data_IF_410580908078
#
_entry.id   IF_410580908078
#
_cell.length_a   1.000
_cell.length_b   1.000
_cell.length_c   1.000
_cell.angle_alpha   90.00
_cell.angle_beta   90.00
_cell.angle_gamma   90.00
#
_symmetry.space_group_name_H-M   'P 1'
#
loop_
_entity.id
_entity.type
_entity.pdbx_description
1 polymer ?
#
# COMPACT_ATOMS: atom_id res chain seq x y z
N UNK A 1 -13.84 -13.41 13.65
CA UNK A 1 -13.08 -13.45 12.39
C UNK A 1 -11.40 -13.71 12.71
N UNK A 2 -10.93 -14.72 12.36
CA UNK A 2 -9.65 -15.13 12.55
C UNK A 2 -8.84 -14.39 11.83
N UNK A 3 -7.27 -14.39 12.09
CA UNK A 3 -6.81 -13.54 11.15
C UNK A 3 -5.34 -14.73 10.55
N UNK A 4 -5.00 -14.50 9.53
CA UNK A 4 -3.65 -15.50 9.08
C UNK A 4 -2.69 -15.27 9.55
N UNK A 5 -1.77 -16.14 9.53
CA UNK A 5 -0.53 -15.95 10.40
C UNK A 5 0.31 -15.43 8.95
N UNK A 6 1.52 -15.11 9.13
CA UNK A 6 2.39 -14.55 7.60
C UNK A 6 3.39 -15.83 7.43
N UNK A 7 2.63 -16.29 6.36
CA UNK A 7 3.45 -17.57 5.79
C UNK A 7 4.98 -17.09 5.13
N UNK A 8 5.88 -18.14 4.67
CA UNK A 8 7.28 -17.99 4.13
C UNK A 8 6.84 -17.67 2.68
N UNK A 9 5.97 -17.77 2.38
CA UNK A 9 5.24 -17.09 0.69
C UNK A 9 5.12 -15.85 0.91
N UNK A 10 4.34 -15.30 1.76
CA UNK A 10 4.63 -13.87 2.05
C UNK A 10 5.69 -12.83 1.80
N UNK A 11 6.59 -13.97 3.52
CA UNK A 11 8.08 -13.28 3.34
C UNK A 11 8.96 -13.51 2.07
N UNK A 12 8.63 -14.24 1.45
CA UNK A 12 9.35 -14.01 -0.15
C UNK A 12 8.97 -13.13 -0.97
N UNK A 13 7.64 -12.93 -1.60
CA UNK A 13 6.72 -11.91 -2.02
C UNK A 13 7.20 -10.62 -1.52
N UNK A 14 7.74 -10.04 0.00
CA UNK A 14 8.20 -9.11 -0.06
C UNK A 14 9.76 -8.39 -0.31
N UNK A 15 10.56 -10.04 -0.37
CA UNK A 15 11.99 -9.38 -0.45
C UNK A 15 11.80 -9.51 -2.05
N UNK A 16 10.73 -10.20 -3.02
CA UNK A 16 10.87 -10.21 -4.41
C UNK A 16 9.86 -8.60 -4.39
N UNK A 17 9.44 -7.62 -3.82
CA UNK A 17 8.81 -6.45 -4.50
C UNK A 17 9.41 -5.50 -4.28
N UNK A 18 11.34 -5.70 -2.61
CA UNK A 18 11.68 -4.99 -2.59
C UNK A 18 13.13 -5.57 -3.54
N UNK A 19 13.63 -5.94 -3.94
CA UNK A 19 14.53 -6.82 -4.96
C UNK A 19 14.12 -6.21 -6.50
N UNK A 20 12.77 -6.08 -6.64
CA UNK A 20 11.78 -5.12 -8.19
C UNK A 20 12.48 -4.18 -8.11
N UNK A 21 12.17 -3.21 -6.79
CA UNK A 21 12.33 -2.16 -6.77
C UNK A 21 14.01 -1.04 -6.75
N UNK A 22 14.98 -2.31 -6.15
CA UNK A 22 16.32 -2.31 -6.77
C UNK A 22 16.45 -2.24 -8.39
N UNK A 23 15.96 -3.22 -8.76
CA UNK A 23 15.93 -3.45 -10.06
C UNK A 23 15.69 -2.09 -11.23
N UNK A 24 14.57 -1.87 -10.70
CA UNK A 24 13.68 -0.65 -11.30
C UNK A 24 14.47 0.52 -11.41
N UNK A 25 15.55 0.68 -10.34
CA UNK A 25 16.07 1.79 -9.57
C UNK A 25 16.89 1.95 -10.79
N UNK A 26 18.00 0.90 -11.62
CA UNK A 26 18.22 0.71 -12.54
C UNK A 26 18.65 1.16 -13.94
N UNK A 27 16.94 1.04 -14.13
CA UNK A 27 16.23 0.86 -15.50
C UNK A 27 16.22 2.36 -15.50
N UNK A 28 16.37 3.02 -17.10
CA UNK A 28 16.33 3.94 -17.69
C UNK A 28 14.93 4.39 -17.60
N UNK A 29 13.57 4.56 -17.02
CA UNK A 29 12.54 4.86 -17.46
C UNK A 29 11.58 5.47 -16.38
N UNK A 30 10.75 6.58 -17.52
CA UNK A 30 10.45 7.94 -17.06
C UNK A 30 9.17 7.57 -17.13
N UNK A 31 8.54 6.51 -17.21
CA UNK A 31 7.05 6.22 -16.78
C UNK A 31 6.41 6.16 -15.75
N UNK A 32 5.45 6.64 -15.65
CA UNK A 32 4.86 6.62 -14.33
C UNK A 32 3.99 5.31 -13.47
N UNK A 33 3.45 4.86 -14.26
CA UNK A 33 2.88 3.60 -13.84
C UNK A 33 3.53 2.64 -13.18
N UNK A 34 4.58 2.21 -13.68
CA UNK A 34 5.28 0.96 -13.00
C UNK A 34 5.90 1.30 -11.85
N UNK A 35 6.40 2.57 -11.26
CA UNK A 35 6.57 3.79 -10.30
C UNK A 35 5.31 3.72 -8.95
N UNK A 36 4.52 3.66 -9.60
CA UNK A 36 3.47 3.67 -8.60
C UNK A 36 2.54 2.44 -8.11
N UNK A 37 2.79 1.64 -9.36
CA UNK A 37 2.28 0.53 -9.38
C UNK A 37 3.71 -0.93 -7.62
N UNK A 38 4.88 -0.56 -8.01
CA UNK A 38 5.32 -0.44 -6.85
C UNK A 38 5.45 -0.32 -5.38
N UNK A 39 5.62 1.13 -5.49
CA UNK A 39 4.94 1.88 -4.54
C UNK A 39 4.26 1.44 -3.48
N UNK A 40 2.92 1.62 -4.51
CA UNK A 40 1.66 0.18 -3.78
C UNK A 40 2.14 -0.69 -3.36
N UNK A 41 2.57 -1.67 -3.89
CA UNK A 41 2.69 -3.09 -3.21
C UNK A 41 3.29 -2.52 -1.91
N UNK A 42 5.04 -2.10 -2.09
CA UNK A 42 5.57 -1.71 -1.24
C UNK A 42 4.80 -1.09 0.06
N UNK A 43 4.38 -0.35 -0.18
CA UNK A 43 3.58 0.58 1.13
C UNK A 43 2.04 -0.64 1.53
N UNK A 44 2.03 -1.28 1.13
CA UNK A 44 0.87 -2.19 1.23
C UNK A 44 1.28 -3.32 2.39
N UNK A 45 2.26 -3.65 1.70
CA UNK A 45 3.26 -4.86 2.46
C UNK A 45 3.81 -4.60 3.81
N UNK A 46 4.31 -3.15 3.59
CA UNK A 46 4.99 -2.26 5.23
C UNK A 46 4.20 -2.46 6.29
N UNK A 47 2.64 -1.69 5.95
CA UNK A 47 2.02 -1.35 6.39
C UNK A 47 0.82 -2.92 7.02
N UNK A 48 0.85 -3.73 5.72
CA UNK A 48 0.08 -5.31 6.48
C UNK A 48 0.43 -5.73 7.52
N UNK A 49 2.16 -5.75 7.39
CA UNK A 49 2.66 -7.16 7.63
C UNK A 49 2.73 -6.88 9.15
N UNK A 50 2.60 -6.05 9.76
CA UNK A 50 2.85 -5.73 11.35
C UNK A 50 1.41 -5.91 12.33
N UNK A 51 0.78 -5.74 10.79
CA UNK A 51 -0.97 -5.45 11.87
C UNK A 51 -1.01 -7.08 11.31
N UNK A 52 -0.84 -8.04 10.37
CA UNK A 52 -0.90 -9.45 10.65
C UNK A 52 -0.36 -10.27 11.66
N UNK A 53 0.65 -9.47 11.99
CA UNK A 53 1.27 -10.30 12.89
C UNK A 53 0.80 -10.14 14.16
N UNK A 54 -0.01 -8.59 14.65
CA UNK A 54 -0.08 -8.33 15.90
C UNK A 54 -1.41 -9.02 16.29
N UNK A 55 -2.14 -8.88 15.11
CA UNK A 55 -4.02 -9.59 15.12
C UNK A 55 -4.10 -10.65 14.52
N UNK A 56 -2.91 -11.40 14.44
CA UNK A 56 -3.40 -12.76 14.60
C UNK A 56 -3.55 -13.70 15.27
N UNK A 57 -4.75 -14.34 15.27
CA UNK A 57 -5.56 -15.11 16.71
C UNK A 57 -6.20 -14.13 17.25
N UNK A 58 -6.09 -13.29 17.40
CA UNK A 58 -7.22 -12.32 18.00
C UNK A 58 -8.54 -12.15 17.49
N UNK A 59 -9.61 -12.04 18.22
CA UNK A 59 -11.17 -11.75 18.05
C UNK A 59 -11.39 -10.48 18.40
N UNK A 60 -11.57 -9.75 16.84
CA UNK A 60 -11.95 -8.26 16.45
C UNK A 60 -13.14 -8.05 16.85
N UNK A 61 -13.80 -7.39 16.57
CA UNK A 61 -15.71 -6.92 16.98
C UNK A 61 -15.82 -6.64 15.27
N UNK A 62 -17.00 -6.34 14.85
CA UNK A 62 -16.70 -6.07 13.25
C UNK A 62 -16.52 -4.59 13.13
N UNK A 63 -17.17 -3.98 13.80
CA UNK A 63 -17.14 -1.91 13.71
C UNK A 63 -15.62 -2.00 13.84
N UNK A 64 -14.80 -2.60 14.91
CA UNK A 64 -12.97 -1.88 14.72
C UNK A 64 -12.51 -2.96 13.62
N UNK A 65 -12.80 -3.78 13.38
CA UNK A 65 -11.93 -4.38 11.87
C UNK A 65 -12.97 -3.37 10.54
N UNK A 66 -14.14 -3.21 10.40
CA UNK A 66 -14.16 -1.97 9.37
C UNK A 66 -13.29 -1.09 9.39
N UNK A 67 -13.25 -0.06 10.57
CA UNK A 67 -12.74 0.79 10.87
C UNK A 67 -11.25 0.83 10.56
N UNK A 68 -10.42 -0.60 11.32
CA UNK A 68 -9.12 -0.43 11.08
C UNK A 68 -8.34 -1.13 9.47
N UNK A 69 -9.46 -1.12 9.09
CA UNK A 69 -9.21 -1.49 7.44
C UNK A 69 -9.53 -0.35 6.82
N UNK A 70 -10.59 0.15 6.86
CA UNK A 70 -10.71 1.46 6.00
C UNK A 70 -9.19 2.79 6.00
N UNK A 71 -9.20 3.17 7.70
CA UNK A 71 -7.87 3.23 8.19
C UNK A 71 -6.72 3.12 7.43
N UNK A 72 -6.60 1.69 7.51
CA UNK A 72 -5.69 0.66 6.59
C UNK A 72 -5.13 1.45 5.36
N UNK A 73 -6.35 0.82 4.57
CA UNK A 73 -6.30 1.34 2.86
C UNK A 73 -6.03 2.90 2.73
N UNK A 74 -6.78 3.72 3.46
CA UNK A 74 -6.19 5.36 3.29
C UNK A 74 -4.72 5.16 3.36
N UNK A 75 -4.32 4.80 4.57
CA UNK A 75 -2.81 4.96 5.20
C UNK A 75 -1.89 4.27 4.03
N UNK A 76 -2.47 3.16 3.02
CA UNK A 76 -2.16 2.55 1.76
C UNK A 76 -1.56 3.53 0.84
N UNK A 77 -2.93 4.34 0.18
CA UNK A 77 -3.11 5.46 -0.50
C UNK A 77 -2.05 6.85 -0.42
N UNK A 78 -2.16 7.16 0.79
CA UNK A 78 -1.04 8.00 1.45
C UNK A 78 0.04 7.47 1.19
N UNK A 79 0.50 6.58 1.39
CA UNK A 79 1.86 5.98 1.66
C UNK A 79 2.48 5.86 0.06
N UNK A 80 1.56 5.18 -0.34
CA UNK A 80 1.88 5.27 -2.34
C UNK A 80 2.44 6.23 -2.67
N UNK A 81 1.69 7.79 -2.59
CA UNK A 81 2.14 8.96 -3.53
C UNK A 81 3.14 9.50 -2.42
N UNK A 82 3.36 9.37 -1.15
CA UNK A 82 5.08 9.58 -0.85
C UNK A 82 5.73 8.97 -1.10
N UNK A 83 6.26 7.95 -0.98
CA UNK A 83 7.05 6.49 -1.25
C UNK A 83 7.06 6.86 -3.09
N UNK A 84 6.02 7.15 -3.85
CA UNK A 84 6.34 7.21 -5.24
C UNK A 84 6.79 8.28 -5.61
N UNK A 85 6.89 9.55 -4.96
CA UNK A 85 7.69 11.01 -4.74
C UNK A 85 9.12 10.83 -4.31
N UNK A 86 9.48 10.13 -3.10
CA UNK A 86 10.37 9.44 -2.68
C UNK A 86 10.96 8.80 -3.96
N UNK A 87 10.14 7.81 -4.36
CA UNK A 87 11.66 7.02 -5.56
C UNK A 87 11.76 7.95 -6.97
N UNK A 88 10.73 8.93 -7.49
CA UNK A 88 11.34 9.65 -8.38
C UNK A 88 12.34 10.41 -8.17
N UNK A 89 12.75 11.04 -6.70
CA UNK A 89 13.45 11.89 -6.33
C UNK A 89 14.66 11.07 -6.03
N UNK A 90 15.02 9.80 -5.83
CA UNK A 90 16.17 9.23 -5.27
C UNK A 90 16.46 8.62 -7.33
N UNK A 91 15.07 8.47 -7.79
CA UNK A 91 15.87 7.63 -9.20
C UNK A 91 16.38 8.67 -10.14
N UNK A 92 16.02 10.22 -9.77
CA UNK A 92 16.78 11.31 -10.44
C UNK A 92 18.11 11.88 -10.21
N UNK A 93 17.98 11.76 -8.32
CA UNK A 93 19.69 11.71 -7.98
C UNK A 93 20.47 11.44 -8.28
N UNK A 94 20.15 9.99 -8.61
CA UNK A 94 20.95 8.88 -8.81
C UNK A 94 21.65 8.78 -10.14
N UNK A 95 20.51 9.03 -11.28
CA UNK A 95 20.95 9.22 -12.76
C UNK A 95 21.69 10.83 -12.63
N UNK A 96 23.11 11.07 -13.13
CA UNK A 96 23.34 12.08 -13.77
C UNK A 96 23.00 12.61 -15.20
N UNK A 97 21.78 12.32 -15.11
CA UNK A 97 21.26 13.12 -16.57
C UNK A 97 21.25 14.88 -16.51
N UNK A 98 21.56 15.51 -17.51
CA UNK A 98 21.52 17.09 -17.85
C UNK A 98 20.13 16.92 -17.81
N UNK A 99 19.25 16.23 -18.31
CA UNK A 99 17.53 16.87 -17.72
C UNK A 99 16.90 15.35 -16.73
N UNK A 100 16.71 16.14 -15.91
CA UNK A 100 16.30 15.27 -14.39
C UNK A 100 14.73 13.61 -15.08
N UNK A 101 15.06 12.83 -14.89
CA UNK A 101 14.02 11.59 -15.13
C UNK A 101 12.32 12.20 -15.02
N UNK A 102 12.54 12.73 -13.62
CA UNK A 102 11.16 13.34 -12.88
C UNK A 102 11.60 14.57 -12.92
N UNK A 103 11.11 15.76 -13.69
CA UNK A 103 10.70 17.55 -12.76
C UNK A 103 10.15 17.41 -11.82
N UNK A 104 11.04 18.02 -10.65
CA UNK A 104 10.09 18.53 -9.60
C UNK A 104 8.62 18.98 -9.63
N UNK A 105 8.15 19.82 -10.82
CA UNK A 105 6.62 19.97 -11.33
C UNK A 105 6.18 18.88 -11.01
N UNK A 106 6.52 17.46 -11.63
CA UNK A 106 6.11 16.69 -11.73
C UNK A 106 5.99 15.83 -10.03
N UNK A 107 7.06 15.54 -9.74
CA UNK A 107 7.12 15.68 -8.10
C UNK A 107 5.87 16.04 -7.04
N UNK A 108 5.82 17.51 -7.31
CA UNK A 108 4.64 18.16 -6.76
C UNK A 108 3.28 18.00 -7.37
N UNK A 109 3.28 17.31 -8.60
CA UNK A 109 1.82 17.10 -9.06
C UNK A 109 1.22 15.82 -8.36
N UNK A 110 2.68 14.89 -7.96
CA UNK A 110 2.06 13.58 -7.67
C UNK A 110 1.63 13.87 -6.10
N UNK A 111 2.39 14.65 -5.09
CA UNK A 111 1.68 15.30 -3.90
C UNK A 111 0.37 15.67 -3.74
N UNK A 112 0.37 16.86 -4.82
CA UNK A 112 -1.13 17.06 -5.03
C UNK A 112 -2.39 15.94 -4.94
N UNK A 113 -1.85 14.72 -5.66
CA UNK A 113 -2.93 13.66 -5.76
C UNK A 113 -2.75 12.93 -4.27
N UNK A 114 -2.18 13.26 -2.71
CA UNK A 114 -2.19 12.74 -1.22
C UNK A 114 -3.73 12.32 -1.31
N UNK A 115 -4.74 13.66 -1.02
CA UNK A 115 -5.73 13.61 -0.35
C UNK A 115 -6.81 12.98 -1.22
N UNK A 116 -6.61 12.64 -2.36
CA UNK A 116 -7.40 11.92 -3.92
C UNK A 116 -7.38 10.41 -3.47
N UNK A 117 -5.90 9.96 -3.18
CA UNK A 117 -5.73 8.66 -2.91
C UNK A 117 -5.80 8.54 -1.68
N UNK A 118 -5.58 8.83 -0.70
CA UNK A 118 -5.83 8.70 0.63
C UNK A 118 -7.66 8.78 0.69
N UNK A 119 -8.71 9.45 0.07
CA UNK A 119 -10.18 9.20 0.19
C UNK A 119 -10.27 8.08 -0.67
N UNK A 120 -9.77 7.46 -1.90
CA UNK A 120 -9.76 6.36 -2.35
C UNK A 120 -9.62 5.08 -2.00
N UNK A 121 -8.30 5.48 -1.11
CA UNK A 121 -7.81 4.12 0.53
C UNK A 121 -8.53 3.81 1.22
N UNK A 122 -9.51 5.01 1.74
CA UNK A 122 -10.45 4.74 2.65
C UNK A 122 -11.52 4.55 2.15
N UNK A 123 -12.56 5.19 1.36
CA UNK A 123 -13.62 4.05 0.93
C UNK A 123 -13.43 2.72 0.07
N UNK A 124 -12.27 1.81 -0.55
CA UNK A 124 -12.10 0.78 -0.85
C UNK A 124 -12.17 0.03 0.25
N UNK A 125 -11.48 0.55 1.28
CA UNK A 125 -11.09 -0.29 2.63
C UNK A 125 -12.67 -0.40 3.30
N UNK A 126 -13.14 1.02 3.18
CA UNK A 126 -14.62 0.92 3.69
C UNK A 126 -15.42 -0.28 3.10
N UNK A 127 -15.87 -0.37 1.71
CA UNK A 127 -16.62 -1.11 1.33
C UNK A 127 -16.24 -2.61 1.46
N UNK A 128 -14.72 -3.10 1.78
CA UNK A 128 -14.25 -4.26 1.73
C UNK A 128 -14.27 -4.15 3.11
N UNK A 129 -14.42 -4.10 4.18
CA UNK A 129 -15.04 -3.98 5.49
C UNK A 129 -16.33 -4.48 5.47
N UNK A 130 -16.94 -3.69 4.85
CA UNK A 130 -18.61 -3.94 4.83
C UNK A 130 -19.04 -5.19 3.98
N UNK A 131 -18.37 -5.23 3.19
CA UNK A 131 -18.46 -6.38 2.23
C UNK A 131 -18.76 -7.89 2.82
N UNK A 132 -16.78 -7.98 3.91
CA UNK A 132 -16.49 -8.97 4.94
C UNK A 132 -17.51 -8.80 5.80
N UNK A 133 -18.26 -7.92 6.57
CA UNK A 133 -19.62 -8.39 7.56
C UNK A 133 -20.58 -8.46 6.92
N UNK A 134 -20.75 -8.26 5.63
CA UNK A 134 -22.36 -8.90 5.01
C UNK A 134 -22.30 -10.35 4.88
N UNK A 135 -21.38 -10.70 4.29
CA UNK A 135 -20.29 -12.10 4.66
C UNK A 135 -20.95 -13.27 5.71
N UNK A 136 -19.58 -12.38 6.58
CA UNK A 136 -19.03 -12.97 7.73
C UNK A 136 -19.60 -13.12 8.84
N UNK A 137 -20.15 -12.10 8.76
CA UNK A 137 -20.57 -11.09 10.49
C UNK A 137 -22.75 -11.57 10.76
N UNK A 138 -22.96 -12.53 9.58
CA UNK A 138 -24.78 -12.87 9.54
C UNK A 138 -24.53 -14.09 10.31
N UNK A 139 -23.40 -15.09 10.07
CA UNK A 139 -23.69 -16.52 10.56
C UNK A 139 -22.93 -16.47 11.81
N UNK A 140 -22.30 -15.95 12.96
CA UNK A 140 -21.81 -15.42 14.32
C UNK A 140 -23.10 -15.83 15.19
N UNK A 141 -24.32 -15.09 14.75
CA UNK A 141 -25.04 -14.47 15.45
C UNK A 141 -26.27 -16.21 15.61
N UNK A 142 -26.27 -17.15 14.71
CA UNK A 142 -26.79 -18.14 14.62
C UNK A 142 -26.41 -19.22 15.62
N UNK A 143 -25.64 -19.07 16.17
CA UNK A 143 -25.23 -20.55 17.04
C UNK A 143 -25.30 -19.95 18.59
#
# INVERSE_FOLDING_TARGET
MNVPSVSLGWRLFSLMVGGLLFIWLTLEDTQLPPIILLSLLATSLWLLNPLLQRFASQAISPVKFILAIALLSALIGAGTVILTTIMMFLKTAWHSHLFPDYPAPMMFAMLQRLPLWTVAGLLLGTSFGLYSWAIYGVSGDRA
#
